data_IF_888592677053
#
_entry.id   IF_888592677053
#
_cell.length_a   1.000
_cell.length_b   1.000
_cell.length_c   1.000
_cell.angle_alpha   90.00
_cell.angle_beta   90.00
_cell.angle_gamma   90.00
#
_symmetry.space_group_name_H-M   'P 1'
#
loop_
_entity.id
_entity.type
_entity.pdbx_description
1 polymer ?
#
# COMPACT_ATOMS: atom_id res chain seq x y z
N UNK A 1 -24.74 -4.86 -23.13
CA UNK A 1 -23.07 -4.09 -22.13
C UNK A 1 -21.87 -4.70 -22.50
N UNK A 2 -21.74 -3.82 -23.18
CA UNK A 2 -19.93 -3.71 -24.05
C UNK A 2 -19.41 -3.02 -22.78
N UNK A 3 -18.13 -3.88 -22.56
CA UNK A 3 -17.06 -3.24 -21.32
C UNK A 3 -16.52 -2.19 -22.65
N UNK A 4 -16.50 -1.47 -22.50
CA UNK A 4 -15.16 -0.70 -22.83
C UNK A 4 -13.95 -0.91 -22.15
N UNK A 5 -13.34 -0.51 -23.43
CA UNK A 5 -11.52 -1.17 -22.85
C UNK A 5 -10.94 0.32 -22.19
N UNK A 6 -10.11 -0.88 -20.95
CA UNK A 6 -9.42 0.44 -20.28
C UNK A 6 -8.72 1.49 -20.89
N UNK A 7 -8.57 2.80 -20.13
CA UNK A 7 -7.88 3.53 -20.77
C UNK A 7 -6.58 3.42 -20.20
N UNK A 8 -5.61 3.86 -21.73
CA UNK A 8 -4.03 3.52 -21.46
C UNK A 8 -3.29 3.72 -19.97
N UNK A 9 -3.53 4.61 -19.01
CA UNK A 9 -3.09 5.41 -17.78
C UNK A 9 -3.42 4.08 -16.93
N UNK A 10 -4.42 3.44 -16.79
CA UNK A 10 -5.29 2.44 -15.96
C UNK A 10 -4.39 1.54 -16.07
N UNK A 11 -3.95 1.18 -17.02
CA UNK A 11 -3.15 -0.34 -17.90
C UNK A 11 -1.73 0.20 -17.27
N UNK A 12 -1.23 1.36 -17.60
CA UNK A 12 0.18 1.86 -16.90
C UNK A 12 0.08 1.68 -15.26
N UNK A 13 -0.88 1.93 -14.30
CA UNK A 13 -0.58 2.05 -13.10
C UNK A 13 -1.04 0.35 -12.75
N UNK A 14 -1.41 -0.55 -13.06
CA UNK A 14 -1.41 -1.41 -12.72
C UNK A 14 0.01 -2.43 -13.03
N UNK A 15 0.51 -1.65 -13.97
CA UNK A 15 1.54 -2.56 -14.56
C UNK A 15 2.87 -2.64 -13.81
N UNK A 16 3.17 -1.57 -12.88
CA UNK A 16 4.51 -1.48 -12.22
C UNK A 16 5.13 -2.81 -11.76
N UNK A 17 6.32 -3.11 -11.56
CA UNK A 17 7.21 -4.12 -11.22
C UNK A 17 7.94 -3.87 -10.27
N UNK A 18 7.86 -2.49 -9.53
CA UNK A 18 8.35 -1.87 -8.28
C UNK A 18 9.41 -2.70 -7.86
N UNK A 19 10.40 -2.92 -8.35
CA UNK A 19 11.47 -4.38 -7.76
C UNK A 19 12.89 -3.43 -6.69
N UNK A 20 12.48 -1.52 -6.28
CA UNK A 20 12.99 -1.57 -5.47
C UNK A 20 12.14 -1.88 -3.96
N UNK A 21 11.42 -2.32 -3.68
CA UNK A 21 10.54 -2.71 -2.55
C UNK A 21 10.94 -3.87 -2.09
N UNK A 22 11.63 -5.11 -2.90
CA UNK A 22 11.87 -6.17 -2.91
C UNK A 22 13.04 -5.95 -1.75
N UNK A 23 13.98 -5.02 -1.38
CA UNK A 23 14.90 -4.78 -0.14
C UNK A 23 14.25 -4.70 1.50
N UNK A 24 12.89 -4.35 1.16
CA UNK A 24 12.40 -3.85 2.40
C UNK A 24 11.65 -4.99 2.63
N UNK A 25 11.08 -6.22 2.22
CA UNK A 25 11.05 -7.57 2.59
C UNK A 25 12.08 -8.49 3.30
N UNK A 26 11.38 -8.66 4.50
CA UNK A 26 12.63 -9.70 5.27
C UNK A 26 13.09 -10.88 4.93
N UNK A 27 14.44 -11.15 4.96
CA UNK A 27 14.57 -12.31 3.69
C UNK A 27 14.29 -13.60 4.70
N UNK A 28 14.01 -13.83 5.56
CA UNK A 28 13.19 -14.76 6.86
C UNK A 28 11.65 -14.85 6.30
N UNK A 29 10.99 -13.82 5.74
CA UNK A 29 9.05 -13.77 5.41
C UNK A 29 9.29 -14.80 4.47
N UNK A 30 8.34 -15.87 4.98
CA UNK A 30 7.33 -17.19 4.79
C UNK A 30 6.49 -16.59 3.84
N UNK A 31 5.81 -15.66 4.45
CA UNK A 31 4.32 -15.47 3.88
C UNK A 31 4.54 -14.13 3.79
N UNK A 32 3.89 -13.40 2.54
CA UNK A 32 4.14 -12.48 1.73
C UNK A 32 2.40 -11.60 1.36
N UNK A 33 1.46 -11.05 1.61
CA UNK A 33 0.35 -10.70 1.18
C UNK A 33 0.76 -9.27 0.67
N UNK A 34 0.12 -9.26 -1.24
CA UNK A 34 -0.08 -7.94 -1.89
C UNK A 34 -1.54 -7.63 -1.03
N UNK A 35 -1.26 -6.80 -0.95
CA UNK A 35 -2.74 -5.75 -0.72
C UNK A 35 -2.93 -5.03 -1.99
N UNK A 36 -3.97 -5.10 -2.33
CA UNK A 36 -4.02 -4.57 -4.17
C UNK A 36 -3.33 -4.23 -5.07
N UNK A 37 -3.10 -5.64 -5.70
CA UNK A 37 -1.68 -6.40 -6.47
C UNK A 37 -1.93 -5.57 -8.07
N UNK A 38 -3.04 -5.42 -8.31
CA UNK A 38 -2.90 -4.40 -9.78
C UNK A 38 -3.34 -5.79 -11.03
N UNK A 39 -2.41 -5.42 -11.90
CA UNK A 39 -1.84 -6.87 -12.62
C UNK A 39 -1.13 -7.81 -11.95
N UNK A 40 -0.85 -7.58 -10.70
CA UNK A 40 0.37 -8.97 -10.07
C UNK A 40 1.04 -9.10 -10.68
N UNK A 41 1.50 -8.18 -10.88
CA UNK A 41 3.41 -8.01 -11.80
C UNK A 41 4.25 -7.69 -10.21
N UNK A 42 4.09 -6.92 -9.06
CA UNK A 42 5.16 -7.09 -7.93
C UNK A 42 4.85 -8.38 -7.50
N UNK A 43 3.73 -8.88 -6.89
CA UNK A 43 3.83 -10.17 -6.43
C UNK A 43 4.81 -11.31 -7.21
N UNK A 44 4.07 -11.40 -8.59
CA UNK A 44 4.97 -12.29 -9.92
C UNK A 44 6.81 -12.17 -9.05
N UNK A 45 7.35 -10.90 -8.81
CA UNK A 45 8.55 -10.20 -8.29
C UNK A 45 9.45 -11.01 -7.33
N UNK A 46 8.12 -10.84 -6.35
CA UNK A 46 8.50 -11.50 -4.81
C UNK A 46 8.44 -13.02 -5.54
N UNK A 47 7.72 -13.69 -5.49
CA UNK A 47 7.49 -15.41 -6.23
C UNK A 47 8.67 -15.23 -6.93
N UNK A 48 9.31 -14.71 -7.61
CA UNK A 48 10.87 -15.03 -7.75
C UNK A 48 11.80 -15.18 -7.92
N UNK A 49 11.80 -14.11 -6.62
CA UNK A 49 12.87 -13.84 -5.97
C UNK A 49 13.40 -14.13 -4.23
N UNK A 50 11.86 -14.90 -4.19
CA UNK A 50 11.76 -15.71 -2.85
C UNK A 50 11.87 -16.79 -2.54
N UNK A 51 10.89 -17.57 -3.87
CA UNK A 51 10.27 -19.06 -3.62
C UNK A 51 9.39 -19.31 -2.97
N UNK A 52 8.19 -18.43 -2.21
CA UNK A 52 7.11 -18.09 -1.36
C UNK A 52 5.93 -18.25 -1.88
N UNK A 53 5.12 -18.84 -0.59
CA UNK A 53 3.45 -18.84 -0.88
C UNK A 53 3.11 -17.02 -0.97
N UNK A 54 2.25 -16.79 -1.97
CA UNK A 54 2.07 -15.32 -1.92
C UNK A 54 0.60 -15.42 -2.37
N UNK A 55 0.02 -14.93 -1.44
CA UNK A 55 -1.42 -14.32 -1.75
C UNK A 55 -1.75 -13.04 -2.55
N UNK A 56 -2.49 -13.04 -3.28
CA UNK A 56 -2.88 -12.48 -3.82
C UNK A 56 -4.47 -11.46 -4.35
N UNK A 57 -4.56 -10.50 -3.26
CA UNK A 57 -5.83 -9.82 -3.49
C UNK A 57 -6.10 -8.71 -4.56
N UNK A 58 -7.31 -8.97 -5.07
CA UNK A 58 -7.50 -8.54 -6.23
C UNK A 58 -8.33 -7.15 -6.35
N UNK A 59 -8.21 -6.06 -7.65
CA UNK A 59 -8.87 -5.17 -8.07
C UNK A 59 -9.82 -4.20 -7.84
N UNK A 60 -10.40 -4.82 -6.74
CA UNK A 60 -11.74 -4.46 -5.76
C UNK A 60 -11.59 -3.62 -4.36
N UNK A 61 -10.51 -3.52 -4.27
CA UNK A 61 -9.56 -3.41 -2.38
C UNK A 61 -9.35 -2.04 -2.60
N UNK A 62 -9.99 -0.95 -3.21
CA UNK A 62 -9.64 0.48 -3.25
C UNK A 62 -9.95 0.80 -1.98
N UNK A 63 -9.39 0.68 -0.30
CA UNK A 63 -9.99 1.42 0.93
C UNK A 63 -9.05 2.42 0.73
N UNK A 64 -9.73 3.59 0.90
CA UNK A 64 -9.13 4.84 1.48
C UNK A 64 -8.76 4.25 2.59
N UNK A 65 -7.24 4.37 2.75
CA UNK A 65 -6.71 4.23 4.43
C UNK A 65 -6.12 5.66 5.19
N UNK A 66 -7.41 6.26 6.08
CA UNK A 66 -6.13 7.22 6.51
C UNK A 66 -5.23 6.79 7.79
N UNK A 67 -4.23 7.18 8.42
CA UNK A 67 -2.83 6.53 9.41
C UNK A 67 -3.70 5.55 10.36
N UNK A 68 -4.47 6.24 10.69
CA UNK A 68 -5.61 5.46 11.82
C UNK A 68 -5.66 4.30 11.57
N UNK A 69 -6.72 4.27 10.30
CA UNK A 69 -7.01 2.99 9.40
C UNK A 69 -6.53 1.97 9.36
N UNK A 70 -5.31 2.32 8.43
CA UNK A 70 -4.37 1.66 8.69
C UNK A 70 -3.78 0.82 9.73
N UNK A 71 -3.24 1.61 11.04
CA UNK A 71 -3.52 0.78 12.13
C UNK A 71 -4.62 -0.09 12.72
N UNK A 72 -5.60 0.26 12.83
CA UNK A 72 -7.17 -0.51 12.83
C UNK A 72 -6.83 -1.62 12.43
N UNK A 73 -6.39 -1.66 10.59
CA UNK A 73 -6.81 -2.75 10.12
C UNK A 73 -5.58 -4.04 10.58
N UNK A 74 -4.42 -3.41 10.89
CA UNK A 74 -3.33 -4.41 11.71
C UNK A 74 -3.78 -4.81 12.77
N UNK A 75 -4.92 -3.91 13.79
CA UNK A 75 -5.35 -4.62 14.73
C UNK A 75 -6.35 -5.61 14.55
N UNK A 76 -7.27 -5.09 14.02
CA UNK A 76 -8.28 -6.27 13.70
C UNK A 76 -7.61 -7.23 12.86
N UNK A 77 -6.60 -7.50 12.65
CA UNK A 77 -6.11 -9.12 11.99
C UNK A 77 -4.93 -8.96 12.88
N UNK A 78 -4.91 -9.04 14.00
CA UNK A 78 -4.29 -9.63 15.22
C UNK A 78 -2.99 -9.16 15.32
N UNK A 79 -2.75 -8.19 14.79
CA UNK A 79 -1.10 -7.60 14.65
C UNK A 79 -1.22 -6.50 15.45
N UNK A 80 0.16 -6.19 16.07
CA UNK A 80 0.37 -4.65 17.13
C UNK A 80 1.54 -4.16 15.86
N UNK A 81 1.19 -2.75 15.26
CA UNK A 81 1.82 -1.90 14.91
C UNK A 81 3.14 -1.36 15.75
N UNK A 82 4.17 -2.14 15.08
CA UNK A 82 5.31 -1.34 15.36
C UNK A 82 6.09 -0.12 15.25
N UNK A 83 5.62 0.09 13.32
CA UNK A 83 6.52 1.45 12.58
C UNK A 83 5.26 1.40 11.65
N UNK A 84 4.84 2.68 11.32
CA UNK A 84 3.99 3.47 10.18
C UNK A 84 4.92 4.58 9.78
N UNK A 85 5.51 4.44 8.14
CA UNK A 85 5.97 6.06 7.92
C UNK A 85 4.70 6.36 6.64
N UNK A 86 4.88 7.24 6.62
CA UNK A 86 4.17 7.61 5.21
C UNK A 86 5.25 8.25 4.30
N UNK A 87 5.81 7.40 3.10
CA UNK A 87 6.67 7.94 2.01
C UNK A 87 5.88 8.82 0.91
N UNK A 88 6.56 8.98 -0.15
CA UNK A 88 6.63 9.52 -1.37
C UNK A 88 5.17 10.99 -0.83
N UNK A 89 5.72 11.67 0.06
CA UNK A 89 5.19 13.05 0.70
C UNK A 89 4.51 13.58 -0.84
N UNK A 90 3.19 14.33 -1.09
CA UNK A 90 2.71 15.05 -2.50
C UNK A 90 2.06 16.10 -1.39
N UNK A 91 2.65 16.92 -1.41
CA UNK A 91 2.37 18.46 -0.95
C UNK A 91 2.76 19.80 -2.12
N UNK A 92 1.13 20.22 -2.58
CA UNK A 92 1.46 21.69 -3.36
C UNK A 92 0.96 22.43 -2.36
N UNK A 93 1.58 23.94 -3.02
CA UNK A 93 1.20 25.22 -2.00
C UNK A 93 -0.22 24.83 -1.36
N UNK A 94 -1.31 24.42 -2.57
CA UNK A 94 -2.45 24.91 -1.84
C UNK A 94 -2.53 23.84 -1.16
N UNK A 95 -2.23 22.43 -0.88
CA UNK A 95 -2.19 21.17 -0.01
C UNK A 95 -1.89 21.73 1.44
N UNK A 96 -0.24 22.39 1.46
CA UNK A 96 -0.01 23.33 2.56
C UNK A 96 -0.97 24.02 3.62
N UNK A 97 -1.69 24.75 2.26
CA UNK A 97 -2.45 25.58 3.17
C UNK A 97 -3.62 24.92 4.04
N UNK A 98 -4.29 24.31 2.87
CA UNK A 98 -5.64 23.36 3.29
C UNK A 98 -5.50 22.72 4.61
N UNK A 99 -4.23 21.86 4.80
CA UNK A 99 -4.00 21.32 5.96
C UNK A 99 -3.49 21.71 7.58
N UNK A 100 -3.06 23.48 7.06
CA UNK A 100 -3.01 24.19 8.17
C UNK A 100 -4.66 25.06 8.39
N UNK A 101 -5.24 25.11 8.07
CA UNK A 101 -6.76 25.43 7.64
C UNK A 101 -7.65 24.47 8.70
N UNK A 102 -7.29 23.23 8.03
CA UNK A 102 -7.90 22.07 8.40
C UNK A 102 -7.56 21.91 10.08
N UNK A 103 -6.72 22.69 10.47
CA UNK A 103 -6.31 22.05 12.10
C UNK A 103 -5.27 21.05 12.25
N UNK A 104 -4.80 20.67 10.79
CA UNK A 104 -3.88 19.14 10.55
C UNK A 104 -4.46 18.14 10.66
N UNK A 105 -6.26 18.23 10.74
CA UNK A 105 -7.06 16.90 10.42
C UNK A 105 -6.58 16.14 9.73
N UNK A 106 -6.39 16.42 7.96
CA UNK A 106 -5.82 15.90 6.65
C UNK A 106 -4.04 15.64 6.52
N UNK A 107 -3.78 15.87 7.29
CA UNK A 107 -2.08 16.15 7.06
C UNK A 107 -1.47 14.70 7.06
N UNK A 108 -2.35 13.27 7.29
CA UNK A 108 -1.98 12.00 6.38
C UNK A 108 -2.18 11.84 5.17
N UNK A 109 -3.40 12.73 5.15
CA UNK A 109 -3.67 12.93 3.23
C UNK A 109 -2.61 13.76 2.41
N UNK A 110 -1.30 13.48 2.91
CA UNK A 110 -0.55 14.29 2.13
C UNK A 110 0.62 13.04 1.80
N UNK A 111 0.48 11.41 2.37
CA UNK A 111 1.03 10.16 1.76
C UNK A 111 0.04 9.47 1.43
N UNK A 112 0.18 8.92 -0.57
CA UNK A 112 -0.53 8.31 -0.68
C UNK A 112 -0.19 6.92 -0.64
N UNK A 113 1.15 6.79 0.02
CA UNK A 113 1.67 5.25 0.57
C UNK A 113 2.56 4.75 1.63
N UNK A 114 2.15 4.30 2.66
CA UNK A 114 2.44 4.20 3.90
C UNK A 114 3.45 2.81 3.89
N UNK A 115 4.94 2.98 4.66
CA UNK A 115 5.41 1.85 4.89
C UNK A 115 5.37 1.35 6.56
N UNK A 116 4.72 0.16 6.52
CA UNK A 116 4.47 -0.78 8.21
C UNK A 116 4.97 -1.46 8.51
N UNK A 117 5.22 -1.74 9.58
CA UNK A 117 6.04 -3.02 10.25
C UNK A 117 5.35 -3.46 11.09
N UNK A 118 4.71 -4.79 11.24
CA UNK A 118 3.50 -5.09 12.46
C UNK A 118 4.48 -6.76 12.52
N UNK A 119 3.93 -6.98 13.81
CA UNK A 119 4.17 -8.75 14.25
C UNK A 119 2.95 -8.88 15.08
N UNK A 120 2.75 -10.63 15.09
CA UNK A 120 1.49 -10.93 15.28
C UNK A 120 1.54 -10.21 17.21
N UNK A 121 0.21 -9.75 17.80
CA UNK A 121 -0.16 -9.70 18.59
C UNK A 121 0.08 -11.01 19.41
N UNK A 122 0.64 -10.97 20.91
CA UNK A 122 0.88 -12.05 21.79
C UNK A 122 -0.24 -12.21 22.14
#
# INVERSE_FOLDING_TARGET
MRILPEPASVRHYYGHKRPEMLRFIPGNARRVLELGCGAGVFSAAVKKSRGEDIGIFDRTHLRFFTRSSIVRMFEDAGYSMQRIKGINPFLGPFGALFIVLSGGHFADGVFLQYACVASPAA
#
